data_IF_624911500381
#
_entry.id   IF_624911500381
#
_cell.length_a   1.000
_cell.length_b   1.000
_cell.length_c   1.000
_cell.angle_alpha   90.00
_cell.angle_beta   90.00
_cell.angle_gamma   90.00
#
_symmetry.space_group_name_H-M   'P 1'
#
loop_
_entity.id
_entity.type
_entity.pdbx_description
1 polymer ?
#
# COMPACT_ATOMS: atom_id res chain seq x y z
N UNK A 1 4.05 0.41 3.80
CA UNK A 1 3.63 1.81 3.88
C UNK A 1 1.92 2.05 3.49
N UNK A 2 1.46 2.17 4.39
CA UNK A 2 0.06 1.85 4.27
C UNK A 2 -1.34 3.27 4.50
N UNK A 3 -1.67 3.36 3.37
CA UNK A 3 -2.56 4.84 3.37
C UNK A 3 -4.07 4.34 4.18
N UNK A 4 -4.85 4.37 2.91
CA UNK A 4 -6.20 3.90 3.25
C UNK A 4 -7.26 2.66 3.99
N UNK A 5 -6.12 1.36 4.02
CA UNK A 5 -5.94 0.48 4.66
C UNK A 5 -5.54 0.64 6.32
N UNK A 6 -4.16 1.90 6.57
CA UNK A 6 -4.08 1.91 7.51
C UNK A 6 -3.99 0.92 8.88
N UNK A 7 -3.10 0.41 8.71
CA UNK A 7 -2.66 -0.88 9.37
C UNK A 7 -3.09 -2.39 9.02
N UNK A 8 -4.22 -2.55 8.23
CA UNK A 8 -5.04 -4.14 7.73
C UNK A 8 -4.15 -4.62 7.21
N UNK A 9 -2.77 -4.17 6.64
CA UNK A 9 -1.98 -5.26 5.98
C UNK A 9 -1.24 -5.64 7.28
N UNK A 10 -0.73 -4.88 7.84
CA UNK A 10 0.28 -5.48 8.93
C UNK A 10 -0.58 -6.19 10.04
N UNK A 11 -1.27 -5.68 10.00
CA UNK A 11 -2.59 -6.40 10.85
C UNK A 11 -2.66 -7.78 10.48
N UNK A 12 -2.88 -8.57 9.47
CA UNK A 12 -3.42 -9.57 8.24
C UNK A 12 -2.09 -10.68 8.62
N UNK A 13 -0.67 -9.78 8.71
CA UNK A 13 0.66 -10.07 8.20
C UNK A 13 0.50 -11.05 9.36
N UNK A 14 0.40 -10.02 11.14
CA UNK A 14 0.94 -10.86 11.78
C UNK A 14 0.20 -11.51 12.54
N UNK A 15 -1.06 -11.62 12.41
CA UNK A 15 -2.01 -12.59 12.38
C UNK A 15 -1.06 -14.22 12.48
N UNK A 16 -0.52 -14.26 12.05
CA UNK A 16 0.00 -15.72 11.88
C UNK A 16 1.64 -15.94 13.02
N UNK A 17 1.63 -16.58 13.98
CA UNK A 17 2.74 -17.12 14.22
C UNK A 17 4.36 -17.16 13.79
N UNK A 18 4.93 -16.14 14.26
CA UNK A 18 6.13 -16.51 13.58
C UNK A 18 6.45 -15.47 12.76
N UNK A 19 5.65 -14.71 12.50
CA UNK A 19 5.54 -13.70 12.14
C UNK A 19 6.87 -12.62 12.02
N UNK A 20 6.99 -12.40 13.20
CA UNK A 20 8.38 -11.55 13.75
C UNK A 20 9.53 -11.99 13.27
N UNK A 21 9.93 -13.08 12.74
CA UNK A 21 11.01 -13.28 12.10
C UNK A 21 11.06 -13.08 10.78
N UNK A 22 10.05 -12.31 9.79
CA UNK A 22 10.11 -11.54 9.08
C UNK A 22 9.57 -10.73 8.64
N UNK A 23 8.56 -10.10 9.43
CA UNK A 23 7.86 -8.70 9.47
C UNK A 23 8.82 -7.58 10.41
N UNK A 24 9.41 -6.67 9.73
CA UNK A 24 9.98 -5.94 10.26
C UNK A 24 9.21 -4.26 10.86
N UNK A 25 8.27 -4.50 10.24
CA UNK A 25 7.24 -2.94 10.39
C UNK A 25 6.70 -2.48 9.34
N UNK A 26 5.50 -1.54 9.27
CA UNK A 26 4.74 -0.48 8.87
C UNK A 26 5.05 1.11 9.29
N UNK A 27 4.55 1.57 8.17
CA UNK A 27 4.34 2.67 7.88
C UNK A 27 3.05 2.86 8.36
N UNK A 28 2.34 3.81 8.92
CA UNK A 28 0.97 4.42 8.54
C UNK A 28 1.00 5.49 7.94
N UNK A 29 0.51 6.03 7.00
CA UNK A 29 0.59 7.35 6.64
C UNK A 29 -0.48 8.22 5.55
N UNK A 30 -1.49 8.38 6.40
CA UNK A 30 -2.81 8.71 5.96
C UNK A 30 -2.95 10.40 5.45
N UNK A 31 -2.04 10.95 5.56
CA UNK A 31 -2.18 12.31 5.18
C UNK A 31 -0.61 12.14 4.19
N UNK A 32 -0.89 13.28 3.07
CA UNK A 32 0.90 13.81 2.66
C UNK A 32 1.82 13.86 2.74
N UNK A 33 1.56 15.03 3.67
CA UNK A 33 2.98 15.31 5.00
C UNK A 33 3.26 13.96 5.34
N UNK A 34 2.64 12.92 6.13
CA UNK A 34 3.22 12.14 6.78
C UNK A 34 4.05 11.18 5.86
N UNK A 35 3.49 10.72 3.96
CA UNK A 35 4.02 10.23 3.43
C UNK A 35 5.50 11.08 2.88
N UNK A 36 5.88 11.96 3.16
CA UNK A 36 6.89 12.77 2.93
C UNK A 36 7.63 12.27 3.89
N UNK A 37 7.32 12.88 5.53
CA UNK A 37 7.97 12.57 6.61
C UNK A 37 8.89 10.79 6.56
N UNK A 38 7.78 10.14 5.90
CA UNK A 38 8.56 8.77 5.52
C UNK A 38 8.90 8.69 4.45
N UNK A 39 9.28 9.25 3.72
CA UNK A 39 10.45 9.46 2.63
C UNK A 39 9.84 9.39 1.16
N UNK A 40 8.71 9.39 1.53
CA UNK A 40 7.80 9.57 -0.35
C UNK A 40 8.38 11.22 -0.60
N UNK A 41 9.25 11.08 -1.98
CA UNK A 41 9.13 12.29 -2.74
C UNK A 41 8.14 13.47 -2.70
N UNK A 42 8.24 14.58 -2.16
CA UNK A 42 7.53 15.53 -2.48
C UNK A 42 6.55 15.71 -4.10
N UNK A 43 7.73 15.58 -4.85
CA UNK A 43 7.30 15.78 -6.21
C UNK A 43 6.34 15.05 -7.07
N UNK A 44 6.44 13.63 -6.55
CA UNK A 44 5.50 12.50 -6.43
C UNK A 44 4.36 12.64 -6.70
N UNK A 45 3.67 13.18 -5.00
CA UNK A 45 3.14 13.62 -4.84
C UNK A 45 2.14 14.85 -5.95
N UNK A 46 2.90 15.93 -6.21
CA UNK A 46 3.02 17.05 -6.72
C UNK A 46 2.51 16.74 -8.34
N UNK A 47 3.38 15.65 -9.16
CA UNK A 47 3.34 15.28 -10.34
C UNK A 47 2.56 14.49 -11.30
N UNK A 48 2.40 13.34 -9.90
CA UNK A 48 1.28 11.98 -10.03
C UNK A 48 0.23 12.33 -9.50
N UNK A 49 -0.35 12.49 -8.48
CA UNK A 49 -1.19 13.10 -7.40
C UNK A 49 -0.88 11.76 -6.11
N UNK A 50 -1.94 11.85 -4.83
CA UNK A 50 -1.67 10.71 -3.88
C UNK A 50 -2.14 9.20 -4.67
N UNK A 51 -3.33 9.58 -5.31
CA UNK A 51 -3.71 7.94 -6.32
C UNK A 51 -3.20 7.94 -7.19
N UNK A 52 -2.00 7.25 -7.29
CA UNK A 52 -1.54 7.00 -8.49
C UNK A 52 -0.13 5.92 -8.20
N UNK A 53 -0.33 4.71 -9.26
CA UNK A 53 1.12 4.52 -9.13
C UNK A 53 2.29 4.54 -8.88
N UNK A 54 2.40 5.71 -9.02
CA UNK A 54 3.78 6.37 -8.52
C UNK A 54 3.95 6.83 -7.68
N UNK A 55 3.22 7.11 -6.53
CA UNK A 55 2.93 7.48 -5.31
C UNK A 55 2.95 5.94 -4.74
N UNK A 56 2.21 4.94 -4.91
CA UNK A 56 2.43 3.50 -4.60
C UNK A 56 3.86 3.14 -4.76
N UNK A 57 4.66 3.28 -5.67
CA UNK A 57 5.67 2.45 -5.88
C UNK A 57 6.79 3.22 -4.77
N UNK A 58 6.80 4.61 -5.11
CA UNK A 58 7.57 5.73 -3.88
C UNK A 58 7.24 4.84 -1.94
N UNK A 59 5.90 4.65 -1.87
CA UNK A 59 5.87 4.25 -1.05
C UNK A 59 6.59 2.84 -0.66
N UNK A 60 6.56 1.94 -1.02
CA UNK A 60 6.76 0.93 -1.71
C UNK A 60 8.16 0.56 -1.29
N UNK A 61 8.93 1.52 -1.88
CA UNK A 61 10.22 1.63 -2.11
C UNK A 61 11.03 2.41 -0.43
N UNK A 62 10.62 3.55 -0.36
CA UNK A 62 10.70 4.24 0.63
C UNK A 62 10.63 3.63 2.18
N UNK A 63 9.64 2.56 2.28
CA UNK A 63 9.60 1.72 3.38
C UNK A 63 10.39 0.30 3.18
N UNK A 64 10.67 0.14 2.05
CA UNK A 64 12.04 -0.98 2.25
C UNK A 64 12.98 -0.80 2.52
N UNK A 65 13.30 0.65 2.34
CA UNK A 65 14.74 1.55 1.97
C UNK A 65 14.90 1.46 4.09
N UNK A 66 13.90 2.32 4.56
CA UNK A 66 14.14 2.40 5.41
C UNK A 66 14.01 1.07 6.47
N UNK A 67 13.12 0.30 6.43
CA UNK A 67 13.51 -1.34 7.20
C UNK A 67 14.43 -1.97 6.59
N UNK A 68 15.18 -1.71 6.17
CA UNK A 68 16.45 -2.49 5.10
C UNK A 68 15.46 -4.00 4.66
N UNK A 69 14.29 -3.83 4.87
CA UNK A 69 13.65 -4.96 3.82
C UNK A 69 13.78 -5.29 2.74
N UNK A 70 13.93 -6.96 2.40
CA UNK A 70 13.79 -7.41 0.90
C UNK A 70 12.41 -7.41 0.04
N UNK A 71 11.42 -6.80 1.02
CA UNK A 71 10.10 -6.94 0.39
C UNK A 71 9.39 -5.59 1.13
N UNK A 72 8.71 -4.75 -0.07
CA UNK A 72 8.00 -3.44 0.56
C UNK A 72 6.87 -3.21 -0.24
N UNK A 73 6.06 -2.86 0.81
CA UNK A 73 4.59 -2.68 -0.24
C UNK A 73 4.31 -1.26 0.17
N UNK A 74 3.35 -0.67 -1.34
CA UNK A 74 3.13 0.62 -0.64
C UNK A 74 1.46 0.68 -1.62
N UNK A 75 0.48 1.43 -0.38
CA UNK A 75 -1.01 1.18 -0.96
C UNK A 75 -1.65 2.43 -0.69
N UNK A 76 -2.19 3.57 -1.63
CA UNK A 76 -2.76 4.24 -1.91
C UNK A 76 -3.98 4.35 -2.33
N UNK A 77 -4.98 4.95 -2.14
CA UNK A 77 -6.47 4.78 -2.62
C UNK A 77 -7.63 5.20 -1.56
N UNK A 78 -8.48 5.40 -2.36
CA UNK A 78 -10.17 5.93 -2.27
C UNK A 78 -10.86 5.00 -1.60
N UNK A 79 -11.51 4.74 -0.53
CA UNK A 79 -12.65 3.09 -0.24
C UNK A 79 -13.98 3.98 -1.00
N UNK A 80 -14.88 3.88 -0.25
CA UNK A 80 -16.55 3.97 -0.39
C UNK A 80 -16.58 5.70 -0.40
N UNK A 81 -16.06 6.94 -0.29
CA UNK A 81 -16.03 8.12 -0.71
C UNK A 81 -15.05 8.69 -0.79
N UNK A 82 -15.28 10.02 -1.60
CA UNK A 82 -14.26 10.80 -1.89
C UNK A 82 -13.54 11.20 -0.60
N UNK A 83 -12.36 11.72 -0.84
CA UNK A 83 -11.12 11.73 -0.49
C UNK A 83 -11.36 13.88 -0.36
N UNK A 84 -11.84 14.20 1.02
CA UNK A 84 -11.88 15.62 1.26
C UNK A 84 -10.63 16.35 1.13
N UNK A 85 -9.58 15.65 1.37
CA UNK A 85 -7.82 16.35 1.11
C UNK A 85 -7.92 16.70 -0.20
N UNK A 86 -7.73 15.60 -0.77
CA UNK A 86 -7.67 15.35 -2.27
C UNK A 86 -8.79 15.48 -3.11
N UNK A 87 -9.91 16.24 -3.25
CA UNK A 87 -11.30 15.61 -3.84
C UNK A 87 -10.93 15.67 -5.26
N UNK A 88 -10.18 16.18 -6.09
CA UNK A 88 -9.72 16.10 -7.57
C UNK A 88 -9.47 15.00 -7.97
N UNK A 89 -8.47 14.08 -7.44
CA UNK A 89 -7.90 12.76 -7.46
C UNK A 89 -8.39 11.57 -6.88
N UNK A 90 -9.41 11.97 -6.67
CA UNK A 90 -10.29 10.86 -5.17
C UNK A 90 -11.08 10.20 -6.09
N UNK A 91 -11.12 9.14 -6.76
CA UNK A 91 -12.43 8.40 -7.51
C UNK A 91 -12.96 7.19 -6.33
N UNK A 92 -14.07 7.18 -6.02
CA UNK A 92 -14.32 5.84 -5.39
C UNK A 92 -14.01 4.57 -5.46
N UNK A 93 -13.28 3.43 -4.72
CA UNK A 93 -13.31 2.29 -5.19
C UNK A 93 -11.87 1.84 -6.37
N UNK A 94 -11.28 2.89 -6.22
CA UNK A 94 -9.84 2.94 -6.87
C UNK A 94 -8.95 3.11 -5.99
N UNK A 95 -7.61 2.01 -6.55
CA UNK A 95 -6.95 1.48 -5.19
C UNK A 95 -5.53 1.46 -6.32
N UNK A 96 -4.16 1.51 -5.81
CA UNK A 96 -2.96 1.34 -6.50
C UNK A 96 -2.25 0.92 -5.18
N UNK A 97 -1.71 -0.26 -5.65
CA UNK A 97 -0.57 -0.60 -4.71
C UNK A 97 0.64 -0.87 -5.44
N UNK A 98 1.59 -1.06 -4.89
CA UNK A 98 2.81 -1.63 -5.51
C UNK A 98 4.03 -2.70 -4.31
N UNK A 99 4.40 -3.45 -5.09
CA UNK A 99 5.27 -4.05 -4.26
C UNK A 99 6.45 -4.61 -4.71
N UNK A 100 7.82 -4.22 -3.83
CA UNK A 100 8.98 -4.40 -4.63
C UNK A 100 9.45 -5.79 -3.47
N UNK A 101 10.34 -6.46 -4.29
CA UNK A 101 10.81 -7.71 -4.44
C UNK A 101 12.50 -7.89 -4.74
N UNK A 102 13.48 -7.27 -3.80
CA UNK A 102 14.76 -7.47 -4.01
C UNK A 102 15.14 -6.87 -4.98
N UNK A 103 14.55 -4.95 -5.13
CA UNK A 103 14.52 -4.47 -5.79
C UNK A 103 13.65 -4.59 -7.42
N UNK A 104 13.23 -5.57 -7.68
CA UNK A 104 12.11 -5.69 -8.73
C UNK A 104 10.59 -5.28 -8.30
N UNK A 105 10.02 -4.05 -8.64
CA UNK A 105 9.52 -3.22 -8.47
C UNK A 105 7.93 -3.89 -9.81
N UNK A 106 6.83 -3.78 -8.96
CA UNK A 106 5.64 -3.69 -9.67
C UNK A 106 4.63 -3.33 -9.21
N UNK A 107 3.76 -2.50 -9.99
CA UNK A 107 2.56 -1.74 -9.75
C UNK A 107 0.86 -2.14 -10.17
N UNK A 108 0.03 -2.06 -9.08
CA UNK A 108 -1.16 -2.41 -9.76
C UNK A 108 -2.13 -2.10 -9.38
N UNK A 109 -3.72 -1.87 -9.85
CA UNK A 109 -4.56 -1.09 -10.52
C UNK A 109 -5.63 -2.12 -9.42
N UNK A 110 -6.49 -1.89 -8.86
CA UNK A 110 -7.74 -2.40 -7.95
C UNK A 110 -9.35 -1.47 -8.28
N UNK A 111 -10.24 -1.95 -8.59
CA UNK A 111 -11.32 -1.47 -8.82
C UNK A 111 -12.27 -2.01 -8.19
N UNK A 112 -12.78 -1.44 -6.48
CA UNK A 112 -13.19 -1.99 -5.42
C UNK A 112 -14.62 -2.38 -6.45
N UNK A 113 -15.45 -3.77 -5.81
CA UNK A 113 -16.98 -3.27 -5.84
C UNK A 113 -17.36 -3.06 -4.25
N UNK A 114 -18.76 -2.11 -4.40
CA UNK A 114 -19.04 -1.03 -3.46
C UNK A 114 -19.12 -1.97 -2.20
N UNK A 115 -18.82 -2.17 -0.89
CA UNK A 115 -18.50 -3.08 0.57
C UNK A 115 -19.53 -2.32 0.91
N UNK A 116 -20.27 -2.93 2.20
CA UNK A 116 -21.20 -2.69 3.29
C UNK A 116 -20.47 -1.55 4.28
N UNK A 117 -19.49 -1.68 4.46
CA UNK A 117 -18.22 -0.83 5.78
C UNK A 117 -17.13 -0.44 4.94
N UNK A 118 -16.92 -0.19 5.96
CA UNK A 118 -15.21 0.88 5.22
C UNK A 118 -14.18 -0.26 6.03
N UNK A 119 -14.80 -1.06 7.27
CA UNK A 119 -13.61 -2.56 7.33
C UNK A 119 -13.58 -3.36 5.96
N UNK A 120 -14.85 -3.59 5.80
CA UNK A 120 -14.93 -4.59 4.51
C UNK A 120 -14.17 -4.40 3.15
N UNK A 121 -14.09 -2.67 2.97
CA UNK A 121 -13.28 -2.05 1.93
C UNK A 121 -11.75 -2.61 2.22
N UNK A 122 -11.19 -2.06 2.93
CA UNK A 122 -10.02 -2.29 4.03
C UNK A 122 -9.71 -4.30 3.95
N UNK A 123 -10.77 -4.44 4.39
CA UNK A 123 -10.09 -6.16 4.31
C UNK A 123 -10.27 -6.80 2.65
N UNK A 124 -11.07 -6.19 2.03
CA UNK A 124 -10.73 -6.43 0.61
C UNK A 124 -9.53 -6.42 -0.42
N UNK A 125 -8.89 -5.26 -0.08
CA UNK A 125 -7.74 -4.51 -0.64
C UNK A 125 -6.95 -5.36 -0.06
N UNK A 126 -6.84 -5.53 1.44
CA UNK A 126 -5.68 -6.19 1.68
C UNK A 126 -5.50 -7.89 1.40
N UNK A 127 -6.35 -8.54 1.40
CA UNK A 127 -6.65 -9.62 0.71
C UNK A 127 -5.89 -9.91 -0.52
N UNK A 128 -6.58 -9.29 -1.73
CA UNK A 128 -5.87 -8.71 -3.17
C UNK A 128 -4.42 -8.47 -3.29
N UNK A 129 -3.79 -7.55 -1.90
CA UNK A 129 -2.61 -7.21 -1.78
C UNK A 129 -1.83 -8.47 -1.68
N UNK A 130 -2.36 -9.69 -0.51
CA UNK A 130 -1.51 -10.05 -0.63
C UNK A 130 -1.37 -11.59 -0.80
N UNK A 131 -2.56 -11.44 -2.16
CA UNK A 131 -2.43 -12.48 -2.41
C UNK A 131 -1.79 -12.75 -3.60
N UNK A 132 -1.65 -11.03 -4.28
CA UNK A 132 -0.19 -11.17 -5.56
C UNK A 132 0.86 -10.81 -4.20
N UNK A 133 1.20 -10.31 -3.33
CA UNK A 133 2.41 -10.98 -2.77
C UNK A 133 2.83 -12.57 -2.40
N UNK A 134 1.95 -13.12 -2.45
CA UNK A 134 2.09 -14.97 -1.96
C UNK A 134 2.65 -15.49 -3.36
N UNK A 135 1.86 -14.68 -4.37
CA UNK A 135 2.18 -15.58 -5.40
C UNK A 135 3.43 -15.36 -5.73
N UNK A 136 4.00 -13.57 -5.97
CA UNK A 136 5.65 -13.01 -6.07
C UNK A 136 6.29 -14.07 -5.33
N UNK A 137 6.00 -14.05 -4.34
CA UNK A 137 7.04 -14.96 -3.41
C UNK A 137 7.41 -16.01 -3.62
N UNK A 138 6.01 -17.01 -4.41
CA UNK A 138 6.21 -18.60 -4.86
C UNK A 138 6.87 -18.14 -6.62
N UNK A 139 7.04 -17.33 -6.93
CA UNK A 139 7.59 -17.03 -8.36
C UNK A 139 9.40 -17.28 -7.98
N UNK A 140 9.42 -16.54 -7.51
CA UNK A 140 10.99 -16.24 -6.51
C UNK A 140 11.69 -17.69 -5.92
N UNK A 141 10.70 -18.20 -5.53
CA UNK A 141 11.15 -19.19 -4.56
C UNK A 141 11.81 -20.41 -5.80
N UNK A 142 10.67 -20.05 -6.48
CA UNK A 142 10.96 -21.24 -7.34
C UNK A 142 11.89 -21.05 -8.45
#
# INVERSE_FOLDING_TARGET
>A
MESATSGQIASLITDTEGSSAVFKGAFVTYCNEAKVMQGVPADILDRYTVYSKETAEAMAAACAKTYQADIGIGVTGTMGNIDPANPDASVPGQVYFAIVINGDMKSYYIELAVQPTRLTYKLAVAKEILDVLVSRVNQVSG
#
